data_IF_568472812424
#
_entry.id   IF_568472812424
#
_cell.length_a   1.000
_cell.length_b   1.000
_cell.length_c   1.000
_cell.angle_alpha   90.00
_cell.angle_beta   90.00
_cell.angle_gamma   90.00
#
_symmetry.space_group_name_H-M   'P 1'
#
loop_
_entity.id
_entity.type
_entity.pdbx_description
1 polymer ?
#
# COMPACT_ATOMS: atom_id res chain seq x y z
N UNK A 1 0.27 12.88 -3.50
CA UNK A 1 0.69 11.96 -2.20
C UNK A 1 1.68 11.06 -2.84
N UNK A 2 2.47 10.46 -2.39
CA UNK A 2 3.98 9.76 -2.51
C UNK A 2 3.50 7.99 -3.07
N UNK A 3 2.74 7.72 -2.28
CA UNK A 3 2.26 6.10 -2.87
C UNK A 3 1.48 6.49 -4.23
N UNK A 4 0.61 7.57 -4.41
CA UNK A 4 -0.40 7.42 -5.22
C UNK A 4 0.48 7.43 -7.02
N UNK A 5 1.93 8.77 -6.56
CA UNK A 5 2.68 9.06 -7.12
C UNK A 5 3.19 7.86 -8.03
N UNK A 6 4.13 6.70 -6.97
CA UNK A 6 4.80 5.68 -6.52
C UNK A 6 3.38 4.00 -7.77
N UNK A 7 2.70 4.30 -7.43
CA UNK A 7 1.98 3.00 -8.06
C UNK A 7 1.60 3.52 -9.61
N UNK A 8 1.19 4.87 -9.68
CA UNK A 8 0.87 5.02 -10.88
C UNK A 8 2.33 5.02 -11.88
N UNK A 9 3.16 5.85 -11.32
CA UNK A 9 4.64 5.76 -12.07
C UNK A 9 4.26 6.85 -13.48
N UNK A 10 4.34 6.46 -14.50
CA UNK A 10 4.43 6.99 -15.39
C UNK A 10 2.85 7.68 -16.18
N UNK A 11 2.05 7.27 -15.27
CA UNK A 11 0.25 7.35 -15.71
C UNK A 11 0.05 8.66 -14.44
N UNK A 12 1.08 9.28 -13.45
CA UNK A 12 1.16 10.65 -12.90
C UNK A 12 0.62 11.16 -13.46
N UNK A 13 1.91 11.61 -14.32
CA UNK A 13 1.59 13.21 -14.99
C UNK A 13 0.42 13.03 -15.83
N UNK A 14 0.46 12.19 -16.60
CA UNK A 14 -1.26 12.77 -17.64
C UNK A 14 -2.40 12.48 -16.73
N UNK A 15 -2.67 11.84 -15.71
CA UNK A 15 -3.55 11.94 -14.48
C UNK A 15 -3.34 13.12 -13.71
N UNK A 16 -2.58 13.69 -13.59
CA UNK A 16 -2.35 14.76 -12.73
C UNK A 16 -4.03 15.40 -12.13
N UNK A 17 -5.07 16.14 -12.86
CA UNK A 17 -6.15 16.55 -12.83
C UNK A 17 -7.58 15.81 -12.22
N UNK A 18 -6.85 14.36 -12.56
CA UNK A 18 -8.01 13.02 -11.59
C UNK A 18 -7.31 12.94 -10.33
N UNK A 19 -6.18 13.37 -9.86
CA UNK A 19 -5.78 13.00 -8.27
C UNK A 19 -6.50 13.30 -6.91
N UNK A 20 -7.54 14.42 -7.01
CA UNK A 20 -8.74 14.37 -6.04
C UNK A 20 -9.49 13.20 -6.09
N UNK A 21 -9.75 12.69 -7.43
CA UNK A 21 -10.60 11.53 -7.17
C UNK A 21 -9.70 10.31 -6.96
N UNK A 22 -8.97 10.21 -7.16
CA UNK A 22 -7.91 9.20 -7.23
C UNK A 22 -7.04 8.62 -5.93
N UNK A 23 -7.07 9.38 -5.45
CA UNK A 23 -6.62 9.27 -3.82
C UNK A 23 -7.54 8.66 -3.06
N UNK A 24 -8.19 9.13 -2.84
CA UNK A 24 -9.49 8.87 -1.79
C UNK A 24 -9.62 7.49 -2.25
N UNK A 25 -9.81 6.95 -3.51
CA UNK A 25 -9.95 5.83 -3.63
C UNK A 25 -9.03 4.70 -3.47
N UNK A 26 -7.52 5.39 -3.65
CA UNK A 26 -6.95 4.62 -3.03
C UNK A 26 -6.47 4.45 -1.94
N UNK A 27 -6.89 5.64 -1.28
CA UNK A 27 -6.38 5.31 0.36
C UNK A 27 -7.52 4.04 0.73
N UNK A 28 -9.01 4.21 0.36
CA UNK A 28 -10.02 3.20 0.53
C UNK A 28 -9.70 1.75 0.08
N UNK A 29 -9.13 1.87 -0.99
CA UNK A 29 -8.67 0.22 -1.71
C UNK A 29 -7.42 -0.17 -0.51
N UNK A 30 -6.41 0.81 0.04
CA UNK A 30 -5.37 0.45 0.65
C UNK A 30 -5.88 -0.35 1.91
N UNK A 31 -6.44 0.91 3.09
CA UNK A 31 -7.53 0.52 3.89
C UNK A 31 -7.83 -0.95 4.22
N UNK A 32 -8.72 -0.90 2.93
CA UNK A 32 -9.70 -2.50 2.80
C UNK A 32 -9.06 -3.74 2.73
N UNK A 33 -7.74 -3.59 1.69
CA UNK A 33 -6.99 -4.48 1.53
C UNK A 33 -5.78 -5.08 2.50
N UNK A 34 -5.43 -3.85 3.16
CA UNK A 34 -4.15 -4.19 4.20
C UNK A 34 -4.82 -4.33 5.41
N UNK A 35 -5.11 -2.59 5.80
CA UNK A 35 -5.11 -2.30 7.25
C UNK A 35 -6.08 -2.88 8.13
N UNK A 36 -7.11 -3.13 7.52
CA UNK A 36 -8.32 -3.74 7.99
C UNK A 36 -8.31 -5.57 8.21
N UNK A 37 -7.41 -5.57 7.16
CA UNK A 37 -6.77 -7.25 7.40
C UNK A 37 -6.24 -7.32 8.47
N UNK A 38 -5.23 -6.19 8.98
CA UNK A 38 -3.96 -6.39 9.85
C UNK A 38 -4.91 -6.42 11.11
N UNK A 39 -5.61 -5.33 11.21
CA UNK A 39 -6.43 -4.81 12.40
C UNK A 39 -7.02 -5.85 12.88
N UNK A 40 -7.87 -7.26 12.40
CA UNK A 40 -8.83 -8.19 12.21
C UNK A 40 -7.51 -9.43 12.24
N UNK A 41 -6.78 -9.40 11.82
CA UNK A 41 -5.86 -10.63 12.61
C UNK A 41 -5.31 -10.15 13.79
N UNK A 42 -5.03 -9.19 14.27
CA UNK A 42 -4.60 -8.87 15.45
C UNK A 42 -5.55 -8.45 16.56
N UNK A 43 -6.68 -8.71 16.34
CA UNK A 43 -7.70 -8.94 17.24
C UNK A 43 -8.10 -10.70 17.24
N UNK A 44 -7.43 -11.49 16.27
CA UNK A 44 -7.66 -13.12 16.26
C UNK A 44 -6.53 -13.21 17.04
N UNK A 45 -5.42 -12.14 17.80
CA UNK A 45 -4.30 -12.62 18.53
C UNK A 45 -2.97 -12.50 17.73
N UNK A 46 -2.93 -12.31 16.88
CA UNK A 46 -1.41 -11.88 15.92
C UNK A 46 -0.77 -10.71 17.01
N UNK A 47 0.57 -11.08 16.58
CA UNK A 47 1.53 -9.39 17.28
C UNK A 47 2.35 -9.64 16.26
N UNK A 48 3.03 -7.96 16.66
CA UNK A 48 3.69 -7.14 15.48
C UNK A 48 4.98 -6.95 16.73
N UNK A 49 6.00 -7.02 16.01
CA UNK A 49 7.51 -6.78 16.48
C UNK A 49 8.57 -6.35 15.45
N UNK A 50 8.62 -4.85 16.47
CA UNK A 50 9.80 -4.65 15.55
C UNK A 50 10.95 -5.09 15.60
N UNK A 51 11.62 -5.59 14.48
CA UNK A 51 12.80 -6.27 14.83
C UNK A 51 14.02 -5.63 14.23
N UNK A 52 13.73 -4.31 13.26
CA UNK A 52 15.27 -3.55 13.31
C UNK A 52 14.93 -1.92 12.67
N UNK A 53 15.93 -0.83 12.79
CA UNK A 53 16.01 0.06 11.90
C UNK A 53 17.06 0.39 11.14
N UNK A 54 16.51 1.16 10.02
CA UNK A 54 17.68 1.64 9.45
C UNK A 54 17.41 3.12 8.51
N UNK A 55 18.61 4.00 9.28
CA UNK A 55 18.38 5.02 8.71
C UNK A 55 19.29 5.71 7.55
N UNK A 56 18.85 6.57 6.11
CA UNK A 56 20.03 7.06 5.34
C UNK A 56 20.00 7.77 4.66
N UNK A 57 19.89 9.15 5.35
CA UNK A 57 19.54 10.70 5.08
C UNK A 57 18.26 10.53 5.05
N UNK A 58 17.20 10.85 3.92
CA UNK A 58 15.53 11.13 4.49
C UNK A 58 15.08 9.77 3.67
N UNK A 59 15.75 8.63 3.98
CA UNK A 59 15.04 7.78 3.56
C UNK A 59 14.97 6.56 5.01
N UNK A 60 14.09 5.76 5.16
CA UNK A 60 14.19 4.65 6.25
C UNK A 60 13.59 3.42 6.14
N UNK A 61 13.86 2.92 6.67
CA UNK A 61 13.46 1.31 6.70
C UNK A 61 12.99 0.66 7.74
N UNK A 62 12.02 0.43 8.22
CA UNK A 62 11.46 0.16 9.45
C UNK A 62 11.31 -1.48 9.46
N UNK A 63 11.67 -3.02 10.32
CA UNK A 63 11.50 -3.88 9.73
C UNK A 63 10.95 -4.18 10.68
N UNK A 64 9.84 -5.04 10.37
CA UNK A 64 8.66 -5.88 11.73
C UNK A 64 8.70 -7.21 11.25
N UNK A 65 8.10 -8.13 12.14
CA UNK A 65 7.31 -9.33 12.21
C UNK A 65 6.12 -9.85 12.35
N UNK A 66 5.30 -9.73 11.52
CA UNK A 66 3.95 -10.27 12.26
C UNK A 66 3.82 -11.92 12.97
N UNK A 67 3.52 -11.78 13.96
CA UNK A 67 3.47 -13.48 13.99
C UNK A 67 1.78 -13.57 14.11
N UNK A 68 1.16 -14.67 13.35
CA UNK A 68 -0.10 -15.11 13.12
C UNK A 68 -0.48 -15.92 14.94
N UNK A 69 -1.91 -16.10 14.88
CA UNK A 69 -2.33 -16.75 16.03
C UNK A 69 -1.88 -17.75 15.93
N UNK A 70 -2.16 -18.86 14.79
CA UNK A 70 -0.89 -20.18 14.32
C UNK A 70 0.35 -20.04 14.16
N UNK A 71 1.29 -18.94 15.26
CA UNK A 71 2.44 -19.22 14.89
C UNK A 71 3.70 -19.28 13.13
N UNK A 72 2.44 -18.58 12.54
CA UNK A 72 3.00 -18.33 11.01
C UNK A 72 3.73 -16.68 11.17
N UNK A 73 5.18 -16.36 10.79
CA UNK A 73 6.21 -15.37 11.42
C UNK A 73 5.90 -14.38 9.72
N UNK A 74 5.41 -13.60 9.56
CA UNK A 74 5.41 -12.65 8.22
C UNK A 74 5.92 -11.32 8.25
N UNK A 75 7.34 -11.47 7.57
CA UNK A 75 7.97 -10.40 7.60
C UNK A 75 7.71 -9.30 7.18
N UNK A 76 7.84 -7.50 7.67
CA UNK A 76 7.16 -6.76 7.08
C UNK A 76 7.89 -5.44 6.94
N UNK A 77 8.58 -5.15 6.01
CA UNK A 77 9.60 -3.68 5.77
C UNK A 77 8.39 -2.60 5.48
N UNK A 78 8.76 -1.60 7.02
CA UNK A 78 8.18 -0.49 5.84
C UNK A 78 8.93 0.24 5.69
N UNK A 79 8.86 1.47 4.67
CA UNK A 79 10.47 1.91 3.71
C UNK A 79 9.32 3.57 3.98
N UNK A 80 10.17 4.55 4.55
CA UNK A 80 9.94 5.49 4.72
C UNK A 80 10.37 6.94 4.49
N UNK A 81 9.81 7.92 3.82
CA UNK A 81 11.10 8.95 3.77
C UNK A 81 10.68 10.37 4.66
N UNK A 82 11.68 11.33 4.88
CA UNK A 82 11.77 12.59 5.28
C UNK A 82 10.82 13.64 4.73
N UNK A 83 10.33 14.35 4.78
CA UNK A 83 9.47 15.05 4.09
C UNK A 83 10.28 17.10 4.37
N UNK A 84 10.93 16.82 5.70
CA UNK A 84 11.20 18.05 5.93
C UNK A 84 10.49 18.43 7.63
N UNK A 85 9.71 18.03 7.44
CA UNK A 85 8.91 17.80 8.74
C UNK A 85 8.48 16.59 9.55
N UNK A 86 8.28 15.74 8.90
CA UNK A 86 7.94 14.40 9.54
C UNK A 86 8.32 13.06 8.41
N UNK A 87 8.60 11.83 9.11
CA UNK A 87 8.23 10.91 7.99
C UNK A 87 6.94 10.07 7.47
N UNK A 88 7.30 9.57 6.30
CA UNK A 88 6.02 8.92 5.26
C UNK A 88 6.19 8.11 5.27
N UNK A 89 5.17 7.11 5.12
CA UNK A 89 5.46 5.49 4.58
C UNK A 89 5.37 5.99 3.36
N UNK A 90 6.03 5.21 2.69
CA UNK A 90 5.88 4.86 0.82
C UNK A 90 5.51 4.01 0.03
N UNK A 91 6.07 3.11 0.63
CA UNK A 91 5.75 1.48 0.34
C UNK A 91 5.96 0.62 2.01
N UNK A 92 5.21 -0.54 1.51
CA UNK A 92 5.34 -1.89 2.55
C UNK A 92 6.15 -2.82 2.03
N UNK A 93 6.54 -3.59 1.97
CA UNK A 93 7.30 -4.30 1.54
C UNK A 93 6.76 -5.89 2.00
N UNK A 94 5.82 -6.36 2.37
CA UNK A 94 5.06 -8.04 3.02
C UNK A 94 6.44 -9.25 2.25
N UNK A 95 6.88 -9.84 2.99
CA UNK A 95 7.44 -11.54 2.59
C UNK A 95 8.39 -10.72 1.66
N UNK A 96 9.09 -9.32 1.42
CA UNK A 96 10.09 -9.19 0.52
C UNK A 96 9.62 -8.80 -0.28
N UNK A 97 8.69 -8.47 -0.95
CA UNK A 97 7.60 -7.90 -2.15
C UNK A 97 6.76 -7.03 -1.83
N UNK A 98 7.69 -5.74 -2.28
CA UNK A 98 7.03 -4.47 -2.42
C UNK A 98 4.93 -4.05 -2.78
N UNK A 99 4.39 -3.56 -2.02
CA UNK A 99 3.17 -3.54 -2.24
C UNK A 99 3.06 -2.64 -3.36
N UNK A 100 4.06 -0.97 -3.36
CA UNK A 100 4.23 -0.19 -4.77
C UNK A 100 4.41 -1.26 -5.97
N UNK A 101 5.32 -1.86 -6.00
CA UNK A 101 5.93 -2.50 -6.79
C UNK A 101 4.30 -3.17 -7.87
N UNK A 102 4.31 -4.45 -6.98
CA UNK A 102 3.33 -5.09 -6.96
C UNK A 102 1.77 -4.44 -7.66
N UNK A 103 1.14 -3.08 -6.99
CA UNK A 103 0.11 -2.71 -7.45
C UNK A 103 0.56 -1.50 -8.70
N UNK A 104 1.48 -0.92 -8.96
CA UNK A 104 1.98 -0.50 -10.12
C UNK A 104 2.31 -1.16 -11.05
N UNK A 105 2.19 -2.74 -11.78
CA UNK A 105 2.38 -3.44 -12.18
C UNK A 105 0.31 -3.88 -12.46
N UNK A 106 0.12 -4.13 -11.61
CA UNK A 106 -1.70 -4.10 -11.61
C UNK A 106 -2.34 -3.14 -12.54
N UNK A 107 -1.52 -1.81 -11.64
CA UNK A 107 -2.78 -0.78 -12.47
C UNK A 107 -2.17 -0.30 -13.59
N UNK A 108 -1.19 -0.57 -13.85
CA UNK A 108 -0.38 0.03 -15.62
C UNK A 108 -1.15 -0.85 -16.40
N UNK A 109 -1.59 -2.36 -16.46
CA UNK A 109 -1.73 -3.50 -17.11
C UNK A 109 -3.46 -2.75 -17.31
N UNK A 110 -4.17 -2.53 -15.99
CA UNK A 110 -5.55 -1.98 -16.09
C UNK A 110 -5.58 -1.05 -17.05
N UNK A 111 -4.70 0.21 -17.09
CA UNK A 111 -5.05 1.27 -17.75
C UNK A 111 -4.65 1.29 -19.30
N UNK A 112 -3.42 -0.05 -19.50
CA UNK A 112 -3.26 -0.16 -20.82
C UNK A 112 -4.22 -0.74 -21.25
N UNK A 113 -4.84 -1.85 -21.06
CA UNK A 113 -6.52 -2.70 -21.28
C UNK A 113 -7.53 -1.86 -21.08
N UNK A 114 -7.95 -0.78 -20.70
CA UNK A 114 -8.95 -0.27 -20.53
C UNK A 114 -8.67 1.85 -20.66
N UNK A 115 -8.44 2.25 -19.09
CA UNK A 115 -8.20 3.90 -19.09
C UNK A 115 -8.08 3.84 -17.77
N UNK A 116 -7.90 5.26 -17.56
CA UNK A 116 -7.50 5.43 -15.98
C UNK A 116 -9.09 5.35 -15.54
N UNK A 117 -10.00 6.49 -16.31
CA UNK A 117 -11.40 5.65 -15.51
C UNK A 117 -11.88 4.35 -14.91
N UNK A 118 -11.32 3.18 -16.55
CA UNK A 118 -11.77 1.59 -15.92
C UNK A 118 -10.68 1.64 -14.80
N UNK A 119 -9.47 1.74 -14.12
CA UNK A 119 -8.56 1.67 -13.19
C UNK A 119 -9.62 2.08 -11.85
N UNK A 120 -10.41 3.38 -11.87
CA UNK A 120 -10.95 4.14 -10.84
C UNK A 120 -12.11 2.85 -10.79
N UNK A 121 -12.36 2.62 -11.94
CA UNK A 121 -13.78 1.59 -11.31
C UNK A 121 -13.71 0.23 -10.89
N UNK A 122 -12.56 -0.26 -11.01
CA UNK A 122 -11.85 -1.82 -10.76
C UNK A 122 -11.60 -1.31 -9.29
N UNK A 123 -11.21 -0.22 -9.18
CA UNK A 123 -10.70 -0.27 -7.29
C UNK A 123 -12.13 -0.20 -7.06
N UNK A 124 -13.22 0.41 -6.94
CA UNK A 124 -14.55 0.87 -6.54
C UNK A 124 -15.21 -0.56 -6.16
N UNK A 125 -14.83 -1.34 -7.34
CA UNK A 125 -15.32 -2.78 -7.28
C UNK A 125 -15.14 -3.62 -6.49
N UNK A 126 -13.53 -3.38 -6.00
CA UNK A 126 -12.49 -4.39 -5.50
C UNK A 126 -13.09 -4.02 -4.11
N UNK A 127 -13.32 -2.70 -3.59
CA UNK A 127 -13.79 -2.30 -2.11
C UNK A 127 -15.08 -2.80 -1.73
N UNK A 128 -15.76 -2.64 -2.84
CA UNK A 128 -17.32 -3.29 -2.66
C UNK A 128 -17.37 -4.70 -2.61
N UNK A 129 -17.07 -5.19 -3.54
CA UNK A 129 -16.65 -7.00 -2.73
C UNK A 129 -16.04 -7.08 -1.22
N UNK A 130 -14.70 -6.41 -1.14
CA UNK A 130 -14.08 -6.67 0.07
C UNK A 130 -14.94 -6.14 1.21
N UNK A 131 -16.06 -5.26 1.02
CA UNK A 131 -17.11 -4.96 2.19
C UNK A 131 -18.16 -5.74 2.52
N UNK A 132 -18.49 -6.60 1.21
CA UNK A 132 -19.29 -7.32 1.02
C UNK A 132 -19.29 -9.26 2.04
N UNK A 133 -17.63 -9.24 2.48
CA UNK A 133 -17.26 -10.17 2.85
C UNK A 133 -17.74 -10.25 4.00
#
# INVERSE_FOLDING_TARGET
NEIAKRVLALHWKANESRMGEFIPILTEFLESTYVNRMVFDLAKGASIVVTGETIDGNLATVKSKITTAKGKEIPVDYRLYFNGSEWKVYDIAIEGMSMVSNLRSQFNTIIQKSSFGGLLQALRNKIQELKNK
#
